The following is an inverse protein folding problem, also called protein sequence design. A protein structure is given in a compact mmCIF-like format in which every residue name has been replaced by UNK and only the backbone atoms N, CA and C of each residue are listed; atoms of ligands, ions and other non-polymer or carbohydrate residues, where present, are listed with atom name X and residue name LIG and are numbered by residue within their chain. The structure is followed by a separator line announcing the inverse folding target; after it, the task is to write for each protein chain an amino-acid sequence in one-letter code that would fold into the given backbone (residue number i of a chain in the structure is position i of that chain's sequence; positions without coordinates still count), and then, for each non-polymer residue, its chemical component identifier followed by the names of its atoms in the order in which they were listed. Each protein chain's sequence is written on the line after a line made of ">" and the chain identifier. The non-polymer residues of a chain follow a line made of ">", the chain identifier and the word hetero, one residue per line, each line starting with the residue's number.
data_IF_678769469556
#
_entry.id   IF_678769469556
#
_cell.length_a   1.000
_cell.length_b   1.000
_cell.length_c   1.000
_cell.angle_alpha   90.00
_cell.angle_beta   90.00
_cell.angle_gamma   90.00
#
_symmetry.space_group_name_H-M   'P 1'
#
loop_
_entity.id
_entity.type
_entity.pdbx_description
1 polymer ?
#
# COMPACT_ATOMS: atom_id res chain seq x y z
N UNK A 1 7.13 -13.01 -14.34
CA UNK A 1 6.91 -12.35 -15.52
C UNK A 1 7.84 -11.40 -15.42
N UNK A 2 8.78 -11.47 -16.23
CA UNK A 2 9.71 -10.18 -16.54
C UNK A 2 9.12 -8.82 -17.09
N UNK A 3 8.12 -8.14 -16.46
CA UNK A 3 7.59 -7.07 -16.99
C UNK A 3 8.48 -5.99 -17.66
N UNK A 4 8.27 -5.45 -19.19
CA UNK A 4 9.10 -4.64 -20.26
C UNK A 4 8.54 -3.10 -18.91
N UNK A 5 9.80 -2.87 -18.70
CA UNK A 5 10.06 -1.52 -18.02
C UNK A 5 9.15 -0.70 -19.17
N UNK A 6 8.26 0.10 -18.59
CA UNK A 6 7.05 1.00 -19.26
C UNK A 6 8.51 2.45 -19.39
N UNK A 7 8.96 2.07 -20.35
CA UNK A 7 10.11 3.69 -20.45
C UNK A 7 9.93 5.02 -20.58
N UNK A 8 8.06 5.11 -21.20
CA UNK A 8 7.92 6.44 -20.85
C UNK A 8 6.95 6.97 -19.34
N UNK A 9 6.86 6.26 -18.43
CA UNK A 9 6.21 6.56 -17.07
C UNK A 9 6.75 8.08 -16.57
N UNK A 10 8.19 8.05 -16.66
CA UNK A 10 8.58 9.25 -16.16
C UNK A 10 8.05 10.42 -16.90
N UNK A 11 7.68 10.76 -18.53
CA UNK A 11 7.02 11.52 -19.23
C UNK A 11 5.72 11.70 -18.79
N UNK A 12 5.15 10.89 -18.08
CA UNK A 12 3.27 10.85 -18.02
C UNK A 12 3.52 12.10 -16.82
N UNK A 13 2.19 13.06 -17.23
CA UNK A 13 1.62 13.72 -16.14
C UNK A 13 1.46 13.46 -14.77
N UNK A 14 1.70 13.97 -13.53
CA UNK A 14 2.05 13.04 -12.16
C UNK A 14 0.47 12.47 -11.74
N UNK A 15 -0.50 13.17 -12.60
CA UNK A 15 -2.17 12.48 -11.74
C UNK A 15 -2.19 11.25 -12.98
N UNK A 16 -1.37 10.69 -13.88
CA UNK A 16 -1.27 9.61 -14.69
C UNK A 16 -0.70 9.08 -13.84
N UNK A 17 0.64 9.04 -13.59
CA UNK A 17 1.29 7.99 -12.86
C UNK A 17 1.12 7.92 -11.44
N UNK A 18 0.36 8.89 -10.78
CA UNK A 18 -0.16 8.56 -9.67
C UNK A 18 -1.31 7.62 -9.51
N UNK A 19 -2.55 7.22 -10.59
CA UNK A 19 -3.29 6.16 -10.52
C UNK A 19 -2.54 5.00 -11.43
N UNK A 20 -1.73 5.02 -12.63
CA UNK A 20 -0.96 3.97 -12.71
C UNK A 20 -0.17 3.31 -11.07
N UNK A 21 0.27 3.84 -10.27
CA UNK A 21 0.86 3.51 -9.36
C UNK A 21 -0.24 2.91 -8.05
N UNK A 22 -1.28 3.37 -7.55
CA UNK A 22 -2.54 2.62 -7.22
C UNK A 22 -2.39 1.08 -7.63
N UNK A 23 -2.29 0.60 -8.59
CA UNK A 23 -2.52 -0.74 -8.95
C UNK A 23 -0.89 -1.52 -9.01
N UNK A 24 0.03 -0.86 -8.59
CA UNK A 24 0.90 -1.38 -8.51
C UNK A 24 1.51 -2.26 -7.37
N UNK A 25 2.03 -3.20 -7.57
CA UNK A 25 2.53 -4.12 -6.20
C UNK A 25 3.80 -3.38 -5.48
N UNK A 26 3.06 -3.38 -3.89
CA UNK A 26 4.03 -3.17 -2.45
C UNK A 26 5.79 -2.62 -3.05
N UNK A 27 6.57 -3.67 -3.53
CA UNK A 27 7.72 -3.91 -3.84
C UNK A 27 8.06 -2.68 -4.70
N UNK A 28 7.42 -2.58 -5.95
CA UNK A 28 7.30 -1.58 -7.08
C UNK A 28 6.72 -0.37 -7.05
N UNK A 29 5.45 -0.42 -5.63
CA UNK A 29 5.31 0.96 -5.19
C UNK A 29 6.40 1.87 -4.77
N UNK A 30 6.78 1.12 -3.68
CA UNK A 30 7.92 1.34 -2.69
C UNK A 30 9.49 1.39 -3.26
N UNK A 31 9.66 1.12 -4.38
CA UNK A 31 10.86 1.31 -5.38
C UNK A 31 10.86 2.42 -6.33
N UNK A 32 9.31 2.59 -6.51
CA UNK A 32 9.04 3.57 -7.16
C UNK A 32 9.12 5.36 -6.70
N UNK A 33 8.42 5.27 -5.23
CA UNK A 33 8.70 6.12 -4.42
C UNK A 33 10.21 6.86 -4.02
N UNK A 34 11.19 5.55 -3.91
CA UNK A 34 12.37 6.12 -3.57
C UNK A 34 13.24 5.96 -5.05
N UNK A 35 12.89 6.11 -6.15
CA UNK A 35 13.68 6.69 -7.08
C UNK A 35 14.41 7.74 -6.98
N UNK A 36 15.10 8.19 -6.97
CA UNK A 36 16.02 9.31 -6.69
C UNK A 36 15.77 10.14 -8.28
N UNK A 37 14.36 10.32 -8.40
CA UNK A 37 14.40 10.90 -10.07
C UNK A 37 13.81 12.32 -9.99
N UNK A 38 13.22 12.93 -8.84
CA UNK A 38 13.37 14.16 -8.24
C UNK A 38 12.78 14.14 -7.13
N UNK A 39 12.58 15.27 -6.53
CA UNK A 39 11.92 15.48 -5.05
C UNK A 39 10.45 15.45 -5.02
N UNK A 40 10.41 16.06 -6.18
CA UNK A 40 8.40 15.85 -6.57
C UNK A 40 8.34 14.56 -7.05
N UNK A 41 8.53 13.52 -7.35
CA UNK A 41 8.27 12.32 -7.41
C UNK A 41 8.33 11.49 -6.03
N UNK A 42 8.85 11.82 -5.35
CA UNK A 42 9.15 11.08 -3.96
C UNK A 42 8.08 11.90 -3.02
N UNK A 43 7.38 13.32 -3.17
CA UNK A 43 5.94 13.66 -2.38
C UNK A 43 4.64 13.39 -3.04
N UNK A 44 4.84 12.98 -4.78
CA UNK A 44 3.80 12.61 -5.16
C UNK A 44 3.25 10.58 -4.80
N UNK A 45 4.24 9.74 -4.54
CA UNK A 45 3.64 8.76 -3.92
C UNK A 45 3.36 8.56 -2.81
N UNK A 46 4.14 9.27 -1.54
CA UNK A 46 4.25 9.23 0.06
C UNK A 46 2.62 8.87 0.17
N UNK A 47 1.51 9.70 -0.38
CA UNK A 47 0.67 9.24 0.09
C UNK A 47 -0.35 7.68 -0.06
N UNK A 48 0.34 7.23 -1.23
CA UNK A 48 -0.20 5.94 -1.50
C UNK A 48 0.65 4.72 -0.77
N UNK A 49 1.91 5.02 -0.58
CA UNK A 49 2.99 4.65 0.50
C UNK A 49 2.43 4.27 1.65
N UNK A 50 1.89 5.74 2.79
CA UNK A 50 1.57 5.10 3.38
C UNK A 50 0.02 4.52 3.72
N UNK A 51 -0.54 4.83 2.68
CA UNK A 51 -1.97 4.34 2.50
C UNK A 51 -1.80 2.58 2.90
N UNK A 52 -0.59 2.34 2.15
CA UNK A 52 -0.63 0.96 1.81
C UNK A 52 0.11 0.57 3.27
N UNK A 53 1.28 1.35 3.90
CA UNK A 53 1.74 0.90 5.02
C UNK A 53 0.95 0.60 6.56
N UNK A 54 -0.40 1.83 6.56
CA UNK A 54 -1.12 1.81 7.14
C UNK A 54 -2.03 0.81 7.41
N UNK A 55 -2.96 0.11 6.31
CA UNK A 55 -3.53 -0.58 5.68
C UNK A 55 -2.79 -2.15 6.13
N UNK A 56 -1.79 -1.61 5.85
CA UNK A 56 -1.17 -2.89 5.83
C UNK A 56 -0.83 -3.96 7.36
N UNK A 57 -0.29 -2.97 8.53
CA UNK A 57 -0.48 -2.82 9.46
C UNK A 57 -1.63 -3.45 10.06
N UNK A 58 -2.78 -2.22 9.65
CA UNK A 58 -3.94 -3.25 10.20
C UNK A 58 -4.61 -4.53 10.13
N UNK A 59 -3.88 -4.93 8.80
CA UNK A 59 -4.59 -6.23 8.43
C UNK A 59 -3.35 -7.22 9.49
N UNK A 60 -2.29 -6.73 9.58
CA UNK A 60 -1.25 -7.64 10.58
C UNK A 60 -1.76 -8.01 11.79
N UNK A 61 -2.28 -6.69 12.29
CA UNK A 61 -2.62 -6.62 14.01
C UNK A 61 -4.37 -7.92 13.76
N UNK A 62 -4.82 -7.47 12.93
CA UNK A 62 -6.04 -8.57 12.71
C UNK A 62 -5.78 -10.19 12.38
N UNK A 63 -4.44 -10.46 11.80
CA UNK A 63 -4.22 -11.78 11.52
C UNK A 63 -3.26 -12.33 12.83
N UNK A 64 -2.59 -11.55 13.17
CA UNK A 64 -2.10 -11.97 14.65
C UNK A 64 -2.43 -11.72 15.85
N UNK A 65 -3.88 -11.43 15.72
CA UNK A 65 -4.79 -11.39 16.43
C UNK A 65 -4.33 -10.14 17.57
N UNK A 66 -4.00 -9.42 17.35
CA UNK A 66 -3.28 -8.11 18.52
C UNK A 66 -4.42 -7.12 18.86
N UNK A 67 -5.58 -7.65 19.34
CA UNK A 67 -6.91 -6.87 19.09
C UNK A 67 -6.64 -5.63 20.25
N UNK A 68 -5.39 -5.26 21.03
CA UNK A 68 -5.23 -4.07 21.48
C UNK A 68 -4.70 -3.22 20.41
N UNK A 69 -3.61 -3.35 19.97
CA UNK A 69 -3.59 -2.50 18.96
C UNK A 69 -4.20 -2.26 17.40
N UNK A 70 -4.82 -2.97 17.55
CA UNK A 70 -6.33 -2.94 16.38
C UNK A 70 -7.37 -2.09 16.85
N UNK A 71 -7.32 -2.02 18.11
CA UNK A 71 -8.81 -1.27 18.76
C UNK A 71 -7.94 -0.02 18.84
N UNK A 72 -6.41 0.90 19.15
CA UNK A 72 -6.64 1.87 19.70
C UNK A 72 -6.26 2.31 18.43
N UNK A 73 -5.83 1.78 17.32
CA UNK A 73 -5.42 2.19 15.17
C UNK A 73 -6.75 2.34 14.72
N UNK A 74 -7.82 1.68 15.20
CA UNK A 74 -9.11 1.97 14.81
C UNK A 74 -9.99 3.23 15.36
N UNK A 75 -9.40 3.39 16.50
CA UNK A 75 -10.42 4.70 17.84
C UNK A 75 -9.20 5.79 17.01
N UNK A 76 -8.23 5.93 16.65
CA UNK A 76 -7.54 7.11 16.50
C UNK A 76 -7.62 7.36 14.52
N UNK A 77 -7.83 6.35 14.02
CA UNK A 77 -8.45 6.41 12.48
C UNK A 77 -9.51 5.31 12.12
N UNK A 78 -10.84 5.83 12.17
CA UNK A 78 -11.56 5.07 12.14
C UNK A 78 -12.16 4.71 10.47
N UNK A 79 -11.73 5.30 9.66
CA UNK A 79 -12.05 5.19 8.01
C UNK A 79 -11.34 4.08 7.81
N UNK A 80 -10.29 3.44 8.17
CA UNK A 80 -9.58 2.49 7.97
C UNK A 80 -10.26 1.31 7.83
N UNK A 81 -11.60 1.36 8.54
CA UNK A 81 -12.66 -0.18 8.42
C UNK A 81 -13.17 0.03 6.83
N UNK A 82 -12.95 1.00 5.79
CA UNK A 82 -12.82 1.12 4.76
C UNK A 82 -11.85 0.41 3.72
N UNK A 83 -10.87 0.23 4.67
CA UNK A 83 -9.72 -0.56 3.87
C UNK A 83 -9.74 -1.64 3.19
N UNK A 84 -8.79 -1.73 2.52
CA UNK A 84 -8.52 -3.49 2.04
C UNK A 84 -7.38 -3.25 1.14
N UNK A 85 -6.67 -4.16 1.16
CA UNK A 85 -5.28 -4.45 1.60
C UNK A 85 -4.57 -6.21 1.24
N UNK A 86 -3.21 -6.23 0.83
CA UNK A 86 -3.13 -7.73 1.03
C UNK A 86 -1.94 -7.47 2.42
N UNK A 87 -2.60 -8.98 2.70
CA UNK A 87 -1.91 -9.82 3.94
C UNK A 87 -1.42 -11.37 3.42
N UNK A 88 -0.32 -11.76 4.54
CA UNK A 88 -0.27 -13.25 4.81
C UNK A 88 -0.32 -13.20 5.92
N UNK A 89 -0.91 -14.77 6.46
CA UNK A 89 -1.50 -15.05 7.62
C UNK A 89 -0.53 -15.82 8.18
N UNK A 90 -0.62 -16.54 9.43
CA UNK A 90 0.16 -17.01 10.09
C UNK A 90 0.35 -18.43 9.60
N UNK A 91 -0.49 -18.64 8.71
CA UNK A 91 -0.24 -20.41 7.55
C UNK A 91 0.38 -20.23 6.34
N UNK A 92 0.59 -19.25 6.21
CA UNK A 92 1.67 -18.43 5.00
C UNK A 92 0.65 -17.96 4.00
N UNK A 93 -0.84 -17.98 4.08
CA UNK A 93 -1.72 -18.05 3.17
C UNK A 93 -2.11 -16.43 2.64
N UNK A 94 -1.58 -16.44 1.46
CA UNK A 94 -1.99 -14.51 0.88
C UNK A 94 -3.25 -14.64 0.75
N UNK A 95 -3.76 -13.24 1.07
CA UNK A 95 -5.44 -12.44 1.30
C UNK A 95 -4.56 -11.23 -0.11
N UNK A 96 -4.72 -10.80 -1.32
CA UNK A 96 -4.87 -9.62 -2.51
C UNK A 96 -5.65 -9.07 -2.09
N UNK A 97 -6.81 -9.12 -1.18
CA UNK A 97 -7.75 -7.99 -1.08
C UNK A 97 -8.82 -8.09 -0.17
N UNK A 98 -8.29 -8.39 1.13
CA UNK A 98 -9.05 -8.32 2.29
C UNK A 98 -9.30 -7.28 3.21
N UNK A 99 -10.55 -7.03 3.56
CA UNK A 99 -10.44 -6.17 5.14
C UNK A 99 -10.37 -6.70 5.90
N UNK A 100 -10.24 -6.41 7.14
CA UNK A 100 -10.23 -6.57 8.71
C UNK A 100 -10.93 -6.99 9.49
N UNK A 101 -12.36 -7.54 8.61
CA UNK A 101 -13.41 -7.49 9.05
C UNK A 101 -14.32 -9.12 8.08
N UNK A 102 -13.33 -9.93 7.50
CA UNK A 102 -13.46 -11.26 6.46
C UNK A 102 -12.63 -12.01 7.41
#
# INVERSE_FOLDING_TARGET
>A
MQGKKFEFFNGLPGEIQYNIAKYLPASELFSLNNSQTSFCFSSLFEPLVNDYQITHRLLQHVVCGEHAALRDMLTNHSLLIFKRGRVTDCSGRKFEHSSGFE
#
